data_IF_937178722275
#
_entry.id   IF_937178722275
#
_cell.length_a   1.000
_cell.length_b   1.000
_cell.length_c   1.000
_cell.angle_alpha   90.00
_cell.angle_beta   90.00
_cell.angle_gamma   90.00
#
_symmetry.space_group_name_H-M   'P 1'
#
loop_
_entity.id
_entity.type
_entity.pdbx_description
1 polymer ?
#
# COMPACT_ATOMS: atom_id res chain seq x y z
N UNK A 1 6.19 -13.89 -22.27
CA UNK A 1 5.30 -13.12 -21.36
C UNK A 1 5.01 -13.77 -20.23
N UNK A 2 5.05 -13.21 -19.45
CA UNK A 2 4.70 -13.90 -18.18
C UNK A 2 3.19 -14.23 -17.22
N UNK A 3 3.38 -15.81 -16.48
CA UNK A 3 2.03 -15.43 -16.09
C UNK A 3 2.03 -15.69 -14.67
N UNK A 4 0.57 -15.53 -14.44
CA UNK A 4 0.15 -15.13 -12.51
C UNK A 4 -1.11 -16.52 -12.72
N UNK A 5 -1.33 -17.22 -11.86
CA UNK A 5 -2.91 -17.76 -11.88
C UNK A 5 -3.90 -17.08 -11.16
N UNK A 6 -5.21 -16.75 -11.44
CA UNK A 6 -6.47 -16.20 -10.39
C UNK A 6 -7.75 -16.75 -11.34
N UNK A 7 -7.92 -17.56 -9.79
CA UNK A 7 -8.92 -18.30 -9.93
C UNK A 7 -8.95 -19.80 -10.49
N UNK A 8 -7.82 -19.96 -10.83
CA UNK A 8 -7.26 -20.88 -11.72
C UNK A 8 -6.70 -20.71 -12.72
N UNK A 9 -7.41 -19.23 -13.56
CA UNK A 9 -6.75 -18.86 -14.63
C UNK A 9 -5.57 -18.12 -14.87
N UNK A 10 -4.96 -18.58 -15.77
CA UNK A 10 -3.53 -18.11 -16.06
C UNK A 10 -3.61 -17.01 -16.67
N UNK A 11 -3.23 -15.72 -16.22
CA UNK A 11 -3.42 -14.21 -16.60
C UNK A 11 -1.73 -13.70 -16.95
N UNK A 12 -1.53 -12.95 -17.83
CA UNK A 12 -0.52 -12.39 -18.28
C UNK A 12 -0.38 -11.06 -17.48
N UNK A 13 1.05 -10.87 -17.21
CA UNK A 13 1.98 -9.31 -16.73
C UNK A 13 2.96 -8.96 -17.24
N UNK A 14 3.03 -7.70 -17.00
CA UNK A 14 4.03 -6.80 -17.45
C UNK A 14 5.04 -7.11 -16.32
N UNK A 15 6.51 -6.70 -16.59
CA UNK A 15 7.90 -6.48 -15.43
C UNK A 15 7.15 -4.93 -14.62
N UNK A 16 7.28 -5.41 -13.44
CA UNK A 16 6.83 -4.02 -12.48
C UNK A 16 5.71 -4.41 -12.52
N UNK A 17 4.55 -4.95 -13.00
CA UNK A 17 3.24 -5.05 -12.30
C UNK A 17 2.76 -5.50 -11.08
N UNK A 18 1.81 -5.24 -10.44
CA UNK A 18 1.42 -5.89 -8.99
C UNK A 18 0.46 -6.75 -9.81
N UNK A 19 0.44 -7.77 -8.51
CA UNK A 19 -0.68 -8.74 -9.09
C UNK A 19 -2.44 -8.06 -9.29
N UNK A 20 -2.75 -7.16 -8.71
CA UNK A 20 -3.92 -6.02 -8.65
C UNK A 20 -4.05 -5.43 -9.87
N UNK A 21 -2.80 -4.96 -10.75
CA UNK A 21 -2.48 -4.13 -12.03
C UNK A 21 -2.48 -5.74 -12.98
N UNK A 22 -1.78 -6.26 -12.84
CA UNK A 22 -1.90 -8.02 -13.59
C UNK A 22 -3.61 -8.38 -13.63
N UNK A 23 -4.70 -8.30 -12.98
CA UNK A 23 -6.24 -8.77 -12.57
C UNK A 23 -6.50 -7.70 -14.07
N UNK A 24 -6.35 -6.48 -12.99
CA UNK A 24 -7.10 -5.46 -14.49
C UNK A 24 -6.42 -5.43 -15.54
N UNK A 25 -5.23 -5.58 -15.97
CA UNK A 25 -5.08 -5.54 -17.36
C UNK A 25 -5.57 -6.98 -17.95
N UNK A 26 -5.78 -7.87 -17.36
CA UNK A 26 -6.70 -8.71 -18.08
C UNK A 26 -8.13 -8.57 -17.86
N UNK A 27 -8.65 -7.32 -17.62
CA UNK A 27 -9.98 -7.33 -17.46
C UNK A 27 -11.01 -7.24 -16.04
N UNK A 28 -9.90 -7.76 -15.53
CA UNK A 28 -10.62 -8.89 -14.60
C UNK A 28 -10.65 -7.56 -12.75
N UNK A 29 -11.91 -8.25 -11.43
CA UNK A 29 -11.16 -6.98 -10.58
C UNK A 29 -9.99 -8.39 -9.84
N UNK A 30 -9.22 -7.45 -9.03
CA UNK A 30 -8.34 -8.43 -7.97
C UNK A 30 -9.44 -9.12 -7.23
N UNK A 31 -10.29 -8.31 -6.55
CA UNK A 31 -11.33 -9.35 -5.84
C UNK A 31 -12.72 -9.60 -6.62
N UNK A 32 -13.72 -9.08 -5.28
CA UNK A 32 -15.05 -9.36 -6.33
C UNK A 32 -15.98 -8.23 -6.58
N UNK A 33 -15.30 -7.31 -6.35
CA UNK A 33 -15.76 -5.51 -7.02
C UNK A 33 -15.41 -5.21 -5.54
N UNK A 34 -15.85 -3.59 -6.15
CA UNK A 34 -15.68 -2.36 -5.30
C UNK A 34 -14.53 -1.42 -5.45
N UNK A 35 -14.28 -0.14 -5.38
CA UNK A 35 -13.78 0.45 -5.85
C UNK A 35 -12.15 0.62 -5.62
N UNK A 36 -11.65 0.95 -6.73
CA UNK A 36 -9.63 0.55 -6.25
C UNK A 36 -9.10 1.60 -5.98
N UNK A 37 -8.29 1.66 -5.19
CA UNK A 37 -7.48 2.71 -4.90
C UNK A 37 -5.92 2.21 -5.65
N UNK A 38 -5.71 1.09 -6.01
CA UNK A 38 -4.14 0.74 -5.95
C UNK A 38 -2.87 1.13 -5.17
N UNK A 39 -3.44 1.67 -3.78
CA UNK A 39 -2.62 2.24 -2.98
C UNK A 39 -2.17 1.85 -1.53
N UNK A 40 -3.22 0.32 -1.57
CA UNK A 40 -3.25 -0.30 -0.45
C UNK A 40 -4.31 0.35 0.98
N UNK A 41 -5.04 0.98 0.75
CA UNK A 41 -6.05 2.02 1.13
C UNK A 41 -7.24 1.62 1.76
N UNK A 42 -7.96 1.16 0.00
CA UNK A 42 -9.53 1.00 0.31
C UNK A 42 -9.56 -1.12 0.37
N UNK A 43 -8.61 -1.86 1.36
CA UNK A 43 -8.96 -3.45 1.18
C UNK A 43 -9.62 -4.00 0.09
N UNK A 44 -10.23 -3.47 -1.26
CA UNK A 44 -11.10 -4.20 -2.57
C UNK A 44 -10.08 -4.88 -3.32
N UNK A 45 -8.73 -4.95 -3.13
CA UNK A 45 -7.81 -6.01 -3.42
C UNK A 45 -7.18 -7.15 -2.64
N UNK A 46 -8.00 -7.20 -1.78
CA UNK A 46 -7.75 -8.17 -0.78
C UNK A 46 -8.01 -9.57 -1.21
N UNK A 47 -6.69 -10.33 -1.34
CA UNK A 47 -7.07 -11.94 -1.85
C UNK A 47 -6.45 -13.10 -1.34
N UNK A 48 -6.46 -14.14 -1.65
CA UNK A 48 -5.48 -15.09 -0.80
C UNK A 48 -3.99 -15.56 -2.04
N UNK A 49 -3.34 -15.20 -1.59
CA UNK A 49 -1.74 -15.23 -2.35
C UNK A 49 -0.47 -16.19 -1.92
N UNK A 50 -0.31 -17.42 -2.64
CA UNK A 50 0.25 -18.63 -2.69
C UNK A 50 -0.08 -19.11 -0.57
N UNK A 51 -0.82 -19.76 -1.14
CA UNK A 51 -2.39 -19.60 0.45
C UNK A 51 -1.82 -19.14 1.38
N UNK A 52 -1.28 -17.66 1.44
CA UNK A 52 -1.30 -16.70 2.67
C UNK A 52 -2.41 -15.38 2.21
N UNK A 53 -3.27 -15.87 3.12
CA UNK A 53 -4.58 -15.21 3.27
C UNK A 53 -4.51 -13.56 3.60
N UNK A 54 -5.92 -12.38 3.34
CA UNK A 54 -5.87 -11.29 3.67
C UNK A 54 -4.64 -10.98 2.90
N UNK A 55 -3.84 -10.90 1.97
CA UNK A 55 -3.01 -9.87 1.22
C UNK A 55 -3.57 -9.45 0.47
N UNK A 56 -2.82 -7.83 0.29
CA UNK A 56 -2.91 -6.90 -0.80
C UNK A 56 -2.44 -6.99 -1.84
N UNK A 57 -3.18 -7.17 -3.32
CA UNK A 57 -2.65 -7.81 -4.36
C UNK A 57 -2.07 -6.16 -5.11
N UNK A 58 -2.47 -4.85 -4.56
CA UNK A 58 -2.25 -3.75 -4.93
C UNK A 58 -0.60 -3.59 -4.36
N UNK A 59 0.14 -4.00 -3.28
CA UNK A 59 1.07 -3.90 -2.73
C UNK A 59 1.78 -5.38 -3.01
N UNK A 60 1.60 -6.18 -3.71
CA UNK A 60 2.53 -7.50 -4.06
C UNK A 60 2.79 -7.56 -5.55
N UNK A 61 4.34 -7.46 -5.69
CA UNK A 61 4.70 -7.61 -6.82
C UNK A 61 4.08 -9.00 -7.71
N UNK A 62 3.75 -8.92 -8.88
CA UNK A 62 3.44 -10.08 -9.75
C UNK A 62 4.68 -10.64 -9.88
N UNK A 63 4.65 -12.46 -10.01
CA UNK A 63 6.06 -13.16 -10.00
C UNK A 63 5.38 -14.61 -10.57
N UNK A 64 6.20 -14.84 -11.43
CA UNK A 64 6.26 -16.36 -12.31
C UNK A 64 5.69 -17.00 -11.39
N UNK A 65 4.34 -17.63 -11.34
CA UNK A 65 4.05 -18.76 -11.17
C UNK A 65 3.12 -18.64 -9.35
N UNK A 66 3.49 -17.26 -9.02
CA UNK A 66 1.70 -16.59 -7.94
C UNK A 66 0.70 -17.05 -8.51
N UNK A 67 0.09 -17.49 -6.82
CA UNK A 67 -1.29 -18.02 -7.25
C UNK A 67 -2.26 -17.15 -6.21
N UNK A 68 -3.28 -16.81 -6.99
CA UNK A 68 -4.70 -15.94 -6.81
C UNK A 68 -5.31 -16.34 -6.35
N UNK A 69 -6.11 -17.20 -5.24
CA UNK A 69 -7.99 -16.90 -5.08
C UNK A 69 -8.17 -15.79 -4.29
N UNK A 70 -9.65 -15.36 -5.16
CA UNK A 70 -10.38 -14.35 -4.51
C UNK A 70 -10.90 -15.21 -2.76
N UNK A 71 -11.41 -14.12 -1.84
CA UNK A 71 -11.82 -14.95 -0.63
C UNK A 71 -13.64 -15.09 -1.42
N UNK A 72 -13.93 -16.47 -0.46
CA UNK A 72 -15.59 -16.69 0.03
C UNK A 72 -16.31 -15.55 -0.12
N UNK A 73 -17.17 -15.15 -0.61
CA UNK A 73 -18.38 -14.01 -0.30
C UNK A 73 -18.61 -14.16 1.24
N UNK A 74 -18.32 -12.82 1.90
CA UNK A 74 -18.56 -13.06 3.67
C UNK A 74 -17.79 -13.66 4.21
N UNK A 75 -16.34 -13.62 3.73
CA UNK A 75 -15.12 -13.97 4.36
C UNK A 75 -14.89 -13.14 5.40
N UNK A 76 -14.49 -13.27 6.66
CA UNK A 76 -13.61 -12.42 7.39
C UNK A 76 -12.52 -12.87 8.10
N UNK A 77 -11.61 -12.09 8.13
CA UNK A 77 -10.42 -12.49 9.14
C UNK A 77 -10.49 -12.84 10.17
N UNK A 78 -9.95 -13.94 10.55
CA UNK A 78 -10.12 -14.91 11.87
C UNK A 78 -9.12 -13.78 12.72
N UNK A 79 -9.07 -13.71 14.21
CA UNK A 79 -8.58 -13.41 15.29
C UNK A 79 -7.14 -14.60 15.00
N UNK A 80 -6.02 -14.32 14.45
CA UNK A 80 -5.06 -15.20 14.39
C UNK A 80 -5.34 -16.51 15.95
N UNK A 81 -4.58 -17.23 15.93
CA UNK A 81 -4.52 -18.04 16.84
C UNK A 81 -3.15 -17.60 17.77
N UNK A 82 -2.85 -18.31 19.10
CA UNK A 82 -1.76 -17.55 19.44
C UNK A 82 -0.31 -17.42 19.07
N UNK A 83 0.05 -16.46 18.56
CA UNK A 83 1.36 -16.26 17.85
C UNK A 83 2.04 -16.77 18.58
N UNK A 84 3.18 -17.61 17.81
CA UNK A 84 4.36 -17.60 18.67
C UNK A 84 4.79 -16.28 18.80
N UNK A 85 5.47 -15.65 19.96
CA UNK A 85 5.29 -14.02 20.27
C UNK A 85 7.50 -14.81 19.69
N UNK A 86 8.28 -14.29 19.07
CA UNK A 86 9.28 -14.35 18.51
C UNK A 86 10.22 -13.34 19.33
N UNK A 87 10.90 -13.79 20.06
CA UNK A 87 11.39 -11.94 20.62
C UNK A 87 12.39 -11.17 19.81
N UNK A 88 11.50 -9.61 19.55
CA UNK A 88 12.60 -8.92 18.36
C UNK A 88 13.61 -8.05 19.10
N UNK A 89 14.37 -7.75 18.42
CA UNK A 89 15.39 -7.23 19.22
C UNK A 89 14.77 -5.45 18.27
N UNK A 90 14.93 -4.93 20.07
CA UNK A 90 14.70 -3.63 20.36
C UNK A 90 15.72 -2.65 20.31
N UNK A 91 15.96 -1.30 19.29
CA UNK A 91 17.08 -0.69 19.69
C UNK A 91 16.42 0.90 19.75
N UNK A 92 17.20 1.60 20.65
CA UNK A 92 17.08 2.88 20.87
C UNK A 92 17.64 3.88 20.74
N UNK A 93 16.90 4.93 19.59
CA UNK A 93 17.85 5.96 19.11
C UNK A 93 17.59 7.25 19.33
N UNK A 94 18.19 7.90 18.76
CA UNK A 94 17.67 9.94 19.03
C UNK A 94 17.98 10.06 17.54
N UNK A 95 17.02 11.01 17.52
CA UNK A 95 17.38 11.75 16.20
C UNK A 95 16.63 13.56 16.32
N UNK A 96 17.66 14.36 15.44
CA UNK A 96 17.01 15.84 15.40
C UNK A 96 16.08 16.30 14.58
N UNK A 97 15.56 15.66 13.30
CA UNK A 97 14.72 15.90 12.72
C UNK A 97 14.21 14.74 12.16
N UNK A 98 12.73 14.09 12.50
CA UNK A 98 12.84 13.14 11.37
C UNK A 98 11.26 13.29 10.84
N UNK A 99 11.54 13.13 9.15
CA UNK A 99 10.18 13.18 7.93
C UNK A 99 9.51 11.84 8.25
N UNK A 100 8.80 11.78 8.19
CA UNK A 100 8.02 10.45 8.05
C UNK A 100 7.12 10.47 6.48
N UNK A 101 7.77 9.72 5.65
CA UNK A 101 7.14 9.58 4.23
C UNK A 101 8.20 10.21 3.66
N UNK A 102 8.65 9.67 2.45
CA UNK A 102 9.49 10.18 1.38
C UNK A 102 8.70 10.17 -0.30
N UNK A 103 7.65 10.29 -0.27
CA UNK A 103 7.27 11.13 -1.24
C UNK A 103 7.56 12.36 -1.82
N UNK A 104 6.82 13.50 -2.58
CA UNK A 104 6.70 14.90 -2.65
C UNK A 104 7.10 15.64 -1.59
N UNK A 105 6.27 15.36 -0.94
CA UNK A 105 6.24 16.79 0.32
C UNK A 105 7.17 16.49 1.04
N UNK A 106 7.32 15.17 1.12
CA UNK A 106 8.48 14.57 2.57
C UNK A 106 9.71 14.82 2.16
N UNK A 107 10.02 14.57 0.63
CA UNK A 107 11.08 14.76 0.30
C UNK A 107 11.22 16.31 0.60
N UNK A 108 10.90 17.14 0.13
CA UNK A 108 10.26 18.63 0.08
C UNK A 108 11.08 19.32 1.52
N UNK A 109 9.81 18.56 2.74
CA UNK A 109 10.07 18.90 4.13
C UNK A 109 11.48 18.67 4.47
N UNK A 110 11.93 17.15 3.59
CA UNK A 110 13.41 17.17 4.26
C UNK A 110 14.46 18.24 3.64
N UNK A 111 14.66 18.03 2.59
CA UNK A 111 15.49 19.21 1.85
C UNK A 111 15.35 20.74 3.08
N UNK A 112 14.17 21.49 2.83
CA UNK A 112 14.21 22.46 4.08
C UNK A 112 14.24 22.31 4.85
N UNK A 113 14.48 21.23 5.74
CA UNK A 113 14.65 21.20 7.21
C UNK A 113 16.51 20.79 6.77
N UNK A 114 17.14 20.12 5.79
CA UNK A 114 18.55 19.91 5.90
C UNK A 114 19.28 21.41 5.36
N UNK A 115 18.07 22.54 4.77
CA UNK A 115 19.08 23.85 4.33
C UNK A 115 18.89 24.88 5.35
N UNK A 116 18.11 24.48 6.41
CA UNK A 116 18.11 25.23 8.13
C UNK A 116 19.11 24.77 8.81
N UNK A 117 20.01 23.80 8.10
CA UNK A 117 21.08 23.24 9.14
C UNK A 117 20.69 21.76 10.10
N UNK A 118 19.27 21.19 9.94
CA UNK A 118 18.66 19.99 10.79
C UNK A 118 19.56 18.86 10.27
N UNK A 119 19.55 18.16 11.26
CA UNK A 119 19.96 16.33 11.04
C UNK A 119 18.91 15.76 10.67
N UNK A 120 18.54 15.30 9.71
CA UNK A 120 17.27 14.72 8.72
C UNK A 120 17.44 13.36 8.88
N UNK A 121 16.53 12.35 9.44
CA UNK A 121 16.15 11.36 9.17
C UNK A 121 15.12 11.30 8.45
N UNK A 122 14.76 10.14 7.53
CA UNK A 122 13.89 10.17 6.49
C UNK A 122 13.45 8.53 6.57
N UNK A 123 11.87 8.54 7.25
CA UNK A 123 11.19 6.86 7.61
C UNK A 123 10.57 6.84 6.17
N UNK A 124 10.96 5.97 5.84
CA UNK A 124 9.57 5.46 4.32
C UNK A 124 9.20 3.73 4.38
N UNK A 125 8.30 3.48 4.35
CA UNK A 125 7.90 2.18 4.36
C UNK A 125 8.52 1.54 3.37
N UNK A 126 8.92 2.17 1.72
CA UNK A 126 9.26 1.58 0.78
C UNK A 126 11.12 1.07 0.76
N UNK A 127 11.27 1.92 1.91
CA UNK A 127 12.68 1.39 2.03
C UNK A 127 13.31 0.25 3.40
N UNK A 128 11.83 0.25 3.42
CA UNK A 128 12.06 -0.99 4.81
C UNK A 128 11.42 -0.01 5.96
N UNK A 129 11.82 1.14 6.28
CA UNK A 129 11.24 1.88 7.63
C UNK A 129 9.72 1.77 8.19
N UNK A 130 9.20 1.28 8.42
CA UNK A 130 7.33 1.10 8.14
C UNK A 130 7.34 1.95 9.81
N UNK A 131 6.83 3.38 10.23
CA UNK A 131 6.72 3.83 11.47
C UNK A 131 4.85 2.98 11.58
N UNK A 132 5.51 2.65 12.60
CA UNK A 132 3.78 1.59 13.91
C UNK A 132 3.27 2.77 14.10
N UNK A 133 3.54 3.51 15.08
CA UNK A 133 3.09 4.66 15.61
C UNK A 133 4.32 5.75 15.87
N UNK A 134 3.32 7.04 16.37
CA UNK A 134 4.15 8.14 17.03
C UNK A 134 2.97 8.69 18.63
N UNK A 135 4.16 8.45 19.53
CA UNK A 135 3.28 8.48 20.70
C UNK A 135 4.25 10.02 21.35
N UNK A 136 3.72 10.14 22.35
CA UNK A 136 4.09 11.68 23.27
C UNK A 136 5.68 11.32 23.99
N UNK A 137 6.17 12.11 23.85
CA UNK A 137 7.46 12.54 24.64
C UNK A 137 8.67 12.37 23.12
N UNK A 138 8.67 12.69 21.79
CA UNK A 138 8.25 12.28 20.60
C UNK A 138 8.92 11.10 20.54
N UNK A 139 7.92 10.08 20.70
CA UNK A 139 8.52 8.52 20.53
C UNK A 139 8.10 8.16 19.01
N UNK A 140 8.99 7.55 17.99
CA UNK A 140 8.21 6.84 17.14
C UNK A 140 8.96 5.44 17.49
N UNK A 141 7.85 4.57 16.51
CA UNK A 141 8.38 3.24 16.72
C UNK A 141 8.13 3.01 15.11
N UNK A 142 9.67 2.49 15.04
CA UNK A 142 9.50 1.91 13.89
C UNK A 142 9.99 0.68 13.42
N UNK A 143 8.99 -0.25 12.87
CA UNK A 143 9.71 -1.75 12.08
C UNK A 143 10.42 -1.91 11.00
N UNK A 144 11.43 -2.33 11.67
CA UNK A 144 12.78 -2.27 9.91
C UNK A 144 12.94 -3.82 9.66
N UNK A 145 13.76 -3.82 9.27
CA UNK A 145 13.93 -5.44 8.75
C UNK A 145 14.94 -6.49 9.68
N UNK A 146 15.80 -5.60 10.77
CA UNK A 146 16.44 -6.09 11.53
C UNK A 146 16.04 -5.91 13.26
N UNK A 147 14.68 -5.67 13.27
CA UNK A 147 13.71 -5.14 14.37
C UNK A 147 13.10 -4.04 14.72
N UNK A 148 12.12 -3.58 15.59
CA UNK A 148 11.85 -2.74 16.31
C UNK A 148 13.11 -1.24 16.55
N UNK A 149 12.95 -0.24 16.04
CA UNK A 149 13.74 1.05 16.53
C UNK A 149 12.61 1.88 17.37
N UNK A 150 12.75 1.81 18.59
CA UNK A 150 12.61 3.44 18.92
C UNK A 150 13.48 4.30 18.84
N UNK A 151 12.69 5.56 18.35
CA UNK A 151 13.31 6.65 18.35
C UNK A 151 12.41 8.11 18.79
N UNK A 152 14.03 8.38 19.65
CA UNK A 152 13.03 10.16 19.89
C UNK A 152 13.86 10.97 19.21
N UNK A 153 12.36 11.93 19.20
CA UNK A 153 12.95 12.98 17.87
C UNK A 153 12.59 14.39 18.53
N UNK A 154 13.67 15.00 18.38
CA UNK A 154 13.15 16.86 18.70
C UNK A 154 11.82 17.29 17.90
N UNK A 155 12.02 17.14 16.46
CA UNK A 155 10.77 17.57 15.22
C UNK A 155 10.42 16.25 14.63
N UNK A 156 9.26 16.28 14.40
CA UNK A 156 8.60 15.24 12.91
C UNK A 156 7.78 16.05 12.86
N UNK A 157 7.94 15.59 11.28
CA UNK A 157 7.45 16.43 9.98
C UNK A 157 6.35 14.64 9.54
N UNK A 158 5.43 15.20 10.04
CA UNK A 158 4.24 13.91 8.91
C UNK A 158 4.06 14.06 7.68
N UNK A 159 4.93 13.18 6.60
CA UNK A 159 4.30 12.99 5.14
C UNK A 159 4.12 11.99 4.39
N UNK A 160 2.95 11.70 5.06
CA UNK A 160 2.72 10.09 5.01
C UNK A 160 1.35 10.04 3.53
N UNK A 161 1.51 10.97 2.71
CA UNK A 161 0.46 11.33 1.88
C UNK A 161 -1.44 11.01 2.41
N UNK A 162 -2.20 11.35 1.70
CA UNK A 162 -3.34 10.88 1.86
C UNK A 162 -4.15 9.96 1.37
N UNK A 163 -4.94 9.18 2.32
CA UNK A 163 -5.96 8.30 1.58
C UNK A 163 -7.00 8.82 0.45
N UNK A 164 -7.79 8.41 -0.51
CA UNK A 164 -8.73 8.94 -1.03
C UNK A 164 -9.90 8.14 -0.95
N UNK A 165 -10.96 8.78 -0.61
CA UNK A 165 -12.33 8.87 0.13
C UNK A 165 -13.23 8.52 -0.97
N UNK A 166 -13.16 7.25 -0.87
CA UNK A 166 -14.53 6.42 -2.07
C UNK A 166 -15.65 7.02 -1.33
N UNK A 167 -16.40 7.35 -2.95
CA UNK A 167 -17.86 8.25 -2.62
C UNK A 167 -18.85 7.27 -2.29
N UNK A 168 -19.64 7.10 -1.21
CA UNK A 168 -20.50 6.56 -0.71
C UNK A 168 -21.96 6.57 -1.41
N UNK A 169 -22.42 5.54 -2.34
CA UNK A 169 -23.22 5.79 -3.15
C UNK A 169 -23.67 4.57 -3.32
N UNK A 170 -25.13 3.88 -3.89
CA UNK A 170 -25.36 2.86 -4.87
C UNK A 170 -24.53 2.65 -6.12
N UNK A 171 -24.07 1.17 -6.39
CA UNK A 171 -23.15 1.04 -6.82
C UNK A 171 -21.27 1.07 -6.78
N UNK A 172 -20.73 1.65 -5.73
CA UNK A 172 -20.08 1.94 -5.33
C UNK A 172 -18.82 0.56 -5.30
N UNK A 173 -19.88 -0.58 -5.15
CA UNK A 173 -19.01 -2.10 -5.16
C UNK A 173 -19.28 -2.66 -6.70
N UNK A 174 -19.52 -2.06 -7.89
CA UNK A 174 -19.29 -2.45 -8.80
C UNK A 174 -17.68 -2.73 -9.45
N UNK A 175 -17.42 -3.84 -10.11
CA UNK A 175 -16.23 -3.57 -10.97
C UNK A 175 -16.14 -2.50 -12.13
N UNK A 176 -14.77 -1.97 -12.34
CA UNK A 176 -14.28 -0.65 -12.78
C UNK A 176 -14.58 0.44 -12.40
N UNK A 177 -14.57 1.03 -11.62
CA UNK A 177 -14.78 2.04 -10.43
C UNK A 177 -13.49 2.04 -9.71
N UNK A 178 -12.15 2.74 -10.19
CA UNK A 178 -10.86 3.68 -9.58
C UNK A 178 -11.68 4.83 -9.20
N UNK A 179 -10.42 5.15 -7.93
CA UNK A 179 -10.26 6.50 -7.87
C UNK A 179 -9.10 7.28 -8.83
N UNK A 180 -9.07 8.65 -8.88
CA UNK A 180 -8.19 9.20 -9.63
C UNK A 180 -6.80 8.85 -10.03
N UNK A 181 -6.39 8.46 -8.45
CA UNK A 181 -5.06 7.78 -8.02
C UNK A 181 -5.05 6.50 -8.95
N UNK A 182 -5.87 5.46 -8.80
CA UNK A 182 -6.20 4.23 -9.40
C UNK A 182 -5.84 4.02 -10.60
N UNK A 183 -6.55 5.01 -11.23
CA UNK A 183 -6.81 4.88 -12.75
C UNK A 183 -5.58 5.76 -13.41
N UNK A 184 -4.83 6.54 -12.98
CA UNK A 184 -3.60 6.97 -13.48
C UNK A 184 -1.92 5.92 -13.17
N UNK A 185 -2.52 5.37 -12.24
CA UNK A 185 -1.23 4.32 -11.87
C UNK A 185 -1.72 3.05 -12.77
N UNK A 186 -2.62 2.77 -13.10
CA UNK A 186 -3.50 1.59 -14.05
C UNK A 186 -2.96 2.17 -15.70
N UNK A 187 -2.81 3.53 -16.00
CA UNK A 187 -2.26 4.11 -17.01
C UNK A 187 -1.32 4.26 -17.38
N UNK A 188 -0.47 4.39 -16.23
CA UNK A 188 1.35 4.76 -16.18
C UNK A 188 1.72 2.65 -16.27
N UNK A 189 1.05 1.96 -16.26
CA UNK A 189 1.34 0.62 -16.27
C UNK A 189 1.35 -0.20 -17.20
N UNK A 190 0.69 0.90 -18.18
CA UNK A 190 0.16 0.79 -19.68
C UNK A 190 -1.26 0.12 -20.20
N UNK A 191 -1.94 0.09 -18.84
CA UNK A 191 -3.58 -0.60 -18.65
C UNK A 191 -4.23 0.24 -19.45
N UNK A 192 -4.88 -0.58 -20.47
CA UNK A 192 -6.19 0.20 -21.79
C UNK A 192 -7.39 0.77 -20.72
N UNK A 193 -7.77 1.18 -19.75
CA UNK A 193 -9.17 1.66 -19.21
C UNK A 193 -10.25 1.95 -19.89
N UNK A 194 -10.61 1.84 -21.23
CA UNK A 194 -11.42 2.07 -21.91
C UNK A 194 -11.88 3.82 -21.97
N UNK A 195 -12.88 3.69 -22.27
CA UNK A 195 -14.07 4.94 -22.25
C UNK A 195 -14.47 4.80 -20.67
N UNK A 196 -13.95 6.34 -19.86
CA UNK A 196 -14.02 6.37 -18.25
C UNK A 196 -15.07 7.68 -18.36
N UNK A 197 -15.79 7.71 -17.57
CA UNK A 197 -16.67 8.28 -16.95
C UNK A 197 -16.04 8.93 -15.35
N UNK A 198 -15.78 10.48 -15.51
CA UNK A 198 -15.56 11.01 -14.39
C UNK A 198 -16.77 11.37 -13.77
N UNK A 199 -16.95 11.16 -12.45
CA UNK A 199 -17.41 11.69 -11.20
C UNK A 199 -17.28 12.47 -10.10
N UNK A 200 -17.48 13.61 -9.93
CA UNK A 200 -16.79 14.57 -9.02
C UNK A 200 -17.07 15.97 -9.04
N UNK A 201 -16.63 16.62 -8.13
CA UNK A 201 -16.29 18.24 -8.07
C UNK A 201 -14.85 18.31 -8.65
N UNK A 202 -14.75 19.39 -9.40
CA UNK A 202 -13.04 20.13 -9.62
C UNK A 202 -13.48 20.93 -8.19
N UNK A 203 -12.25 21.10 -7.31
CA UNK A 203 -12.26 21.22 -6.35
C UNK A 203 -11.54 22.67 -6.74
#
# INVERSE_FOLDING_TARGET
MSRVVYDGTPIEYDEGDTLAIAAVRNGQHPARGGTLCLAGDCGNCVAIVDGTPWVRTCQTPARPGSVVRRHPSGAHPSPGGPEQHTAVAVRHRRAHHVVIGNGESGAAAAAAARARGDTVLVLDAADGNEVVGVFDGPTIIVRTPSGIDQLHAHHITLATGAAEIHPVCPGNMLAGIYTPRAAAAAQAAGVDLGRIAVVGRNL
#
